data_IF_468853998500
#
_entry.id   IF_468853998500
#
_cell.length_a   1.000
_cell.length_b   1.000
_cell.length_c   1.000
_cell.angle_alpha   90.00
_cell.angle_beta   90.00
_cell.angle_gamma   90.00
#
_symmetry.space_group_name_H-M   'P 1'
#
loop_
_entity.id
_entity.type
_entity.pdbx_description
1 polymer ?
#
# COMPACT_ATOMS: atom_id res chain seq x y z
N UNK A 1 -8.46 5.48 -16.72
CA UNK A 1 -7.34 4.54 -15.72
C UNK A 1 -7.54 5.08 -14.40
N UNK A 2 -7.18 6.43 -14.29
CA UNK A 2 -6.85 6.59 -12.59
C UNK A 2 -8.37 6.69 -11.80
N UNK A 3 -9.23 6.97 -12.61
CA UNK A 3 -10.89 6.75 -12.41
C UNK A 3 -11.14 5.92 -11.35
N UNK A 4 -10.62 4.86 -12.16
CA UNK A 4 -10.93 3.06 -11.71
C UNK A 4 -10.45 3.02 -10.37
N UNK A 5 -9.03 3.77 -10.10
CA UNK A 5 -8.14 3.47 -8.86
C UNK A 5 -8.76 4.13 -8.05
N UNK A 6 -9.24 5.65 -8.02
CA UNK A 6 -10.10 6.23 -7.42
C UNK A 6 -11.16 5.71 -6.43
N UNK A 7 -12.36 4.94 -7.39
CA UNK A 7 -13.78 4.21 -6.89
C UNK A 7 -13.37 3.24 -6.03
N UNK A 8 -11.90 2.38 -6.10
CA UNK A 8 -11.64 1.27 -5.71
C UNK A 8 -11.21 1.86 -4.19
N UNK A 9 -10.09 2.87 -4.09
CA UNK A 9 -9.91 3.69 -3.00
C UNK A 9 -11.17 3.68 -1.57
N UNK A 10 -12.16 4.69 -2.63
CA UNK A 10 -13.43 4.98 -2.21
C UNK A 10 -14.10 3.62 -1.45
N UNK A 11 -14.03 2.67 -2.22
CA UNK A 11 -14.64 1.07 -1.70
C UNK A 11 -14.00 0.37 -1.09
N UNK A 12 -12.82 0.56 -0.76
CA UNK A 12 -11.74 -0.49 0.02
C UNK A 12 -12.62 -1.22 1.25
N UNK A 13 -12.38 -2.16 1.66
CA UNK A 13 -12.58 -2.36 2.48
C UNK A 13 -11.36 -2.94 3.53
N UNK A 14 -10.42 -4.11 2.98
CA UNK A 14 -9.40 -4.85 3.35
C UNK A 14 -8.79 -5.10 1.91
N UNK A 15 -7.17 -5.39 2.51
CA UNK A 15 -6.33 -5.74 1.20
C UNK A 15 -6.90 -7.34 0.52
N UNK A 16 -7.02 -7.01 -0.63
CA UNK A 16 -7.36 -8.32 -1.75
C UNK A 16 -6.47 -9.12 -1.76
N UNK A 17 -6.48 -10.33 -2.21
CA UNK A 17 -5.71 -11.77 -2.74
C UNK A 17 -4.53 -11.09 -3.25
N UNK A 18 -3.76 -11.48 -3.15
CA UNK A 18 -2.73 -10.94 -3.95
C UNK A 18 -1.42 -12.27 -4.56
N UNK A 19 -1.45 -12.58 -5.33
CA UNK A 19 -1.84 -14.32 -6.59
C UNK A 19 0.19 -14.26 -6.07
N UNK A 20 1.43 -13.26 -5.83
CA UNK A 20 2.21 -13.28 -5.85
C UNK A 20 2.58 -13.51 -4.54
N UNK A 21 1.65 -13.84 -3.08
CA UNK A 21 2.05 -14.28 -1.75
C UNK A 21 0.65 -15.07 -1.63
N UNK A 22 0.81 -16.20 -2.46
CA UNK A 22 -0.43 -17.40 -2.46
C UNK A 22 -0.54 -17.76 -0.68
N UNK A 23 0.61 -18.26 -0.13
CA UNK A 23 0.81 -18.75 0.70
C UNK A 23 0.79 -17.89 2.09
N UNK A 24 0.13 -19.12 3.45
CA UNK A 24 0.01 -18.65 5.04
C UNK A 24 0.72 -17.55 4.93
N UNK A 25 2.26 -17.40 4.67
CA UNK A 25 3.02 -16.52 5.49
C UNK A 25 3.11 -15.87 4.41
N UNK A 26 2.00 -14.30 5.23
CA UNK A 26 1.95 -12.72 4.73
C UNK A 26 3.55 -11.99 5.16
N UNK A 27 4.54 -12.53 5.33
CA UNK A 27 5.30 -11.61 6.01
C UNK A 27 6.32 -10.43 5.15
N UNK A 28 5.96 -11.20 4.22
CA UNK A 28 6.71 -10.66 2.72
C UNK A 28 5.70 -9.30 1.96
N UNK A 29 4.37 -9.65 2.42
CA UNK A 29 3.83 -9.41 1.38
C UNK A 29 2.97 -7.65 2.07
N UNK A 30 3.45 -7.35 3.77
CA UNK A 30 3.17 -6.13 4.32
C UNK A 30 4.55 -5.44 3.81
N UNK A 31 5.43 -6.06 4.19
CA UNK A 31 7.24 -5.55 3.84
C UNK A 31 7.02 -5.23 2.23
N UNK A 32 6.89 -5.63 1.46
CA UNK A 32 7.19 -5.26 0.23
C UNK A 32 6.64 -4.27 -0.08
N UNK A 33 4.94 -3.69 0.69
CA UNK A 33 4.00 -3.16 0.20
C UNK A 33 4.39 -1.70 0.95
N UNK A 34 4.81 -1.96 2.72
CA UNK A 34 5.49 -0.87 3.23
C UNK A 34 6.58 0.11 2.71
N UNK A 35 7.72 -1.03 1.98
CA UNK A 35 8.88 -0.77 1.05
C UNK A 35 8.42 0.79 -0.19
N UNK A 36 7.28 0.08 -0.66
CA UNK A 36 6.76 0.47 -2.28
C UNK A 36 5.76 2.42 -1.60
N UNK A 37 5.28 2.01 -0.61
CA UNK A 37 4.79 2.98 -0.27
C UNK A 37 5.26 4.19 0.09
N UNK A 38 6.41 4.09 0.76
CA UNK A 38 7.88 4.91 1.76
C UNK A 38 8.68 5.68 0.22
N UNK A 39 8.74 4.50 -0.61
CA UNK A 39 9.55 4.55 -2.07
C UNK A 39 9.12 5.42 -3.14
N UNK A 40 7.02 5.12 -2.71
CA UNK A 40 6.42 5.84 -3.87
C UNK A 40 6.53 7.25 -3.22
N UNK A 41 6.01 7.54 -2.04
CA UNK A 41 6.15 8.86 -1.33
C UNK A 41 7.34 9.53 -1.27
N UNK A 42 8.34 9.00 -1.42
CA UNK A 42 9.71 9.86 -1.21
C UNK A 42 10.18 10.45 -3.12
N UNK A 43 9.55 9.69 -3.78
CA UNK A 43 9.79 9.74 -5.15
C UNK A 43 8.93 10.60 -5.74
N UNK A 44 7.23 10.78 -5.53
CA UNK A 44 6.82 11.88 -5.20
C UNK A 44 7.13 12.94 -5.31
N UNK A 45 7.38 13.24 -3.38
CA UNK A 45 7.68 14.44 -2.71
C UNK A 45 9.10 15.11 -3.82
N UNK A 46 10.09 14.08 -4.11
CA UNK A 46 10.95 14.66 -4.85
C UNK A 46 10.94 15.51 -6.20
N UNK A 47 9.67 14.96 -6.64
CA UNK A 47 9.36 15.28 -8.40
C UNK A 47 8.16 16.48 -7.88
N UNK A 48 7.99 16.67 -6.56
CA UNK A 48 6.91 17.28 -6.85
C UNK A 48 5.22 17.27 -7.00
N UNK A 49 5.29 15.86 -7.13
CA UNK A 49 3.82 15.43 -7.83
C UNK A 49 2.94 14.99 -6.46
N UNK A 50 1.55 14.06 -7.01
CA UNK A 50 0.97 14.08 -5.98
C UNK A 50 0.94 12.85 -5.23
N UNK A 51 1.29 12.57 -4.26
CA UNK A 51 1.47 11.34 -3.62
C UNK A 51 0.20 10.90 -3.01
N UNK A 52 -1.16 10.84 -3.83
CA UNK A 52 -2.36 10.24 -3.64
C UNK A 52 -2.50 9.07 -4.81
N UNK A 53 -1.56 9.00 -5.06
CA UNK A 53 -1.09 7.96 -6.20
C UNK A 53 -0.49 6.76 -5.99
N UNK A 54 0.12 6.87 -4.72
CA UNK A 54 0.48 6.30 -3.43
C UNK A 54 -0.25 5.18 -2.33
N UNK A 55 -1.24 6.19 -2.19
CA UNK A 55 -2.47 5.56 -1.35
C UNK A 55 -2.95 4.33 -1.27
N UNK A 56 -3.07 3.94 -2.45
CA UNK A 56 -3.50 2.65 -2.51
C UNK A 56 -2.05 1.31 -1.67
N UNK A 57 -1.20 1.59 -1.52
CA UNK A 57 0.08 1.17 -0.90
C UNK A 57 -0.51 1.16 0.44
N UNK A 58 -0.74 2.50 0.80
CA UNK A 58 -0.88 3.08 2.25
C UNK A 58 -1.97 2.24 2.82
N UNK A 59 -3.06 1.55 2.25
CA UNK A 59 -4.31 0.99 2.41
C UNK A 59 -3.72 -0.47 2.69
N UNK A 60 -3.41 -0.85 1.88
CA UNK A 60 -2.79 -2.53 1.81
C UNK A 60 -1.78 -2.48 3.35
N UNK A 61 -0.31 -2.03 3.25
CA UNK A 61 0.58 -1.98 4.31
C UNK A 61 -0.25 -2.15 5.88
N UNK A 62 -1.31 -0.86 5.68
CA UNK A 62 -2.17 -1.09 7.16
C UNK A 62 -2.64 -1.57 7.61
N UNK A 63 -3.80 -2.46 6.52
CA UNK A 63 -4.33 -3.66 6.90
C UNK A 63 -3.54 -4.71 7.34
N UNK A 64 -2.72 -5.42 6.73
CA UNK A 64 -1.77 -5.89 6.83
C UNK A 64 -0.62 -6.17 7.86
N UNK A 65 0.22 -5.26 7.99
CA UNK A 65 1.17 -4.68 8.91
C UNK A 65 0.95 -4.87 10.35
N UNK A 66 1.48 -5.62 11.70
CA UNK A 66 0.72 -4.95 12.80
C UNK A 66 0.98 -3.77 13.61
N UNK A 67 0.82 -2.94 14.05
CA UNK A 67 0.61 -1.42 14.33
C UNK A 67 1.82 -1.51 14.98
N UNK A 68 2.20 -2.49 15.69
CA UNK A 68 3.34 -2.42 16.62
C UNK A 68 5.24 -2.24 15.60
N UNK A 69 4.54 -2.30 14.61
CA UNK A 69 5.91 -2.54 13.79
C UNK A 69 6.08 -1.47 12.79
N UNK A 70 5.00 -0.63 13.33
CA UNK A 70 5.17 0.93 12.20
C UNK A 70 5.27 1.82 13.04
N UNK A 71 4.36 1.81 14.65
CA UNK A 71 4.95 2.83 15.39
C UNK A 71 6.71 2.14 16.50
N UNK A 72 7.36 3.66 15.58
CA UNK A 72 8.19 3.34 16.89
C UNK A 72 8.42 4.90 17.30
#
# INVERSE_FOLDING_TARGET
MAENVKTKIKNYKTALFDSRFPNQNQARNWWQNYLVFHGCEKAMTAKGGDVSVCEWYRHVYKSLCPISWVST
#
